data_IF_960504526166
#
_entry.id   IF_960504526166
#
_cell.length_a   1.000
_cell.length_b   1.000
_cell.length_c   1.000
_cell.angle_alpha   90.00
_cell.angle_beta   90.00
_cell.angle_gamma   90.00
#
_symmetry.space_group_name_H-M   'P 1'
#
loop_
_entity.id
_entity.type
_entity.pdbx_description
1 polymer ?
#
# COMPACT_ATOMS: atom_id res chain seq x y z
N UNK A 1 -5.37 -25.64 16.22
CA UNK A 1 -6.21 -24.36 15.89
C UNK A 1 -4.87 -23.20 14.82
N UNK A 2 -5.07 -23.09 14.25
CA UNK A 2 -4.22 -22.61 12.80
C UNK A 2 -4.95 -21.54 11.94
N UNK A 3 -6.36 -20.69 11.94
CA UNK A 3 -6.67 -19.85 11.75
C UNK A 3 -7.35 -18.81 13.06
N UNK A 4 -6.93 -18.29 13.72
CA UNK A 4 -7.30 -17.56 14.43
C UNK A 4 -7.22 -16.16 13.62
N UNK A 5 -8.76 -15.80 13.50
CA UNK A 5 -8.77 -14.20 12.48
C UNK A 5 -8.79 -13.33 13.54
N UNK A 6 -7.51 -12.34 12.94
CA UNK A 6 -7.08 -10.94 13.65
C UNK A 6 -7.34 -10.29 12.42
N UNK A 7 -8.47 -9.65 12.36
CA UNK A 7 -8.62 -8.35 11.51
C UNK A 7 -7.21 -7.91 10.85
N UNK A 8 -6.41 -7.36 12.30
CA UNK A 8 -5.37 -6.48 11.96
C UNK A 8 -4.15 -7.16 11.17
N UNK A 9 -4.38 -8.93 11.03
CA UNK A 9 -3.04 -9.83 10.36
C UNK A 9 -3.63 -9.92 8.99
N UNK A 10 -5.14 -10.35 9.31
CA UNK A 10 -6.01 -10.76 7.92
C UNK A 10 -6.25 -9.80 6.77
N UNK A 11 -6.84 -8.82 7.27
CA UNK A 11 -7.31 -7.73 6.47
C UNK A 11 -6.79 -6.10 6.79
N UNK A 12 -5.45 -6.01 7.24
CA UNK A 12 -4.72 -4.86 7.10
C UNK A 12 -5.89 -3.68 6.36
N UNK A 13 -5.55 -2.22 7.09
CA UNK A 13 -6.00 -0.85 6.35
C UNK A 13 -4.86 -1.01 5.16
N UNK A 14 -5.04 -1.12 3.55
CA UNK A 14 -3.95 -0.95 2.99
C UNK A 14 -3.38 0.67 2.95
N UNK A 15 -4.14 1.34 3.42
CA UNK A 15 -3.55 3.12 3.23
C UNK A 15 -2.92 3.27 4.54
N UNK A 16 -2.75 2.14 6.00
CA UNK A 16 -2.09 2.51 6.87
C UNK A 16 -0.89 1.87 6.67
N UNK A 17 -0.81 0.42 5.94
CA UNK A 17 0.39 0.19 5.43
C UNK A 17 1.21 0.87 4.39
N UNK A 18 0.39 1.40 3.43
CA UNK A 18 1.50 2.05 2.52
C UNK A 18 2.22 3.50 3.58
N UNK A 19 1.80 4.13 4.36
CA UNK A 19 2.27 4.83 5.64
C UNK A 19 3.28 4.45 6.69
N UNK A 20 3.69 3.37 6.08
CA UNK A 20 4.64 2.63 6.96
C UNK A 20 6.50 3.31 6.91
N UNK A 21 7.14 3.41 7.34
CA UNK A 21 8.69 3.49 7.33
C UNK A 21 9.16 2.16 7.78
N UNK A 22 10.73 2.64 7.54
CA UNK A 22 11.63 1.27 7.34
C UNK A 22 11.35 0.93 9.42
N UNK A 23 11.03 1.59 9.97
CA UNK A 23 10.63 1.17 11.39
C UNK A 23 9.73 0.49 11.56
N UNK A 24 8.70 1.06 11.46
CA UNK A 24 7.19 0.47 11.35
C UNK A 24 7.08 -0.70 10.30
N UNK A 25 7.91 -1.00 9.29
CA UNK A 25 7.82 -1.97 8.54
C UNK A 25 8.00 -2.99 9.65
N UNK A 26 9.78 -2.84 10.13
CA UNK A 26 10.43 -3.77 11.04
C UNK A 26 9.46 -4.65 12.17
N UNK A 27 9.17 -3.02 13.20
CA UNK A 27 8.18 -3.45 14.10
C UNK A 27 6.93 -4.64 14.03
N UNK A 28 6.43 -3.86 13.28
CA UNK A 28 5.17 -4.39 12.41
C UNK A 28 5.77 -6.22 12.16
N UNK A 29 6.58 -6.27 11.32
CA UNK A 29 6.62 -7.78 10.72
C UNK A 29 7.65 -8.32 11.15
N UNK A 30 8.37 -8.13 12.40
CA UNK A 30 9.68 -8.77 12.60
C UNK A 30 9.57 -10.45 13.16
N UNK A 31 9.42 -11.31 12.73
CA UNK A 31 8.98 -12.77 12.90
C UNK A 31 8.59 -13.23 11.74
N UNK A 32 7.80 -12.45 10.72
CA UNK A 32 7.02 -13.13 10.44
C UNK A 32 7.77 -13.41 8.81
N UNK A 33 7.02 -14.14 7.91
CA UNK A 33 7.58 -14.60 6.35
C UNK A 33 7.43 -13.19 5.12
N UNK A 34 6.86 -12.05 5.99
CA UNK A 34 6.69 -10.64 4.99
C UNK A 34 8.08 -10.03 4.95
N UNK A 35 8.40 -10.60 5.69
CA UNK A 35 9.97 -10.02 6.37
C UNK A 35 10.94 -9.97 4.91
N UNK A 36 10.63 -11.24 4.28
CA UNK A 36 11.41 -11.50 2.74
C UNK A 36 11.20 -10.72 1.82
N UNK A 37 10.05 -10.19 1.31
CA UNK A 37 9.53 -9.08 0.59
C UNK A 37 10.11 -7.76 0.72
N UNK A 38 10.55 -7.37 2.10
CA UNK A 38 10.99 -6.03 2.76
C UNK A 38 10.26 -5.14 2.08
N UNK A 39 10.37 -4.15 2.51
CA UNK A 39 9.40 -2.72 3.14
C UNK A 39 9.42 -2.29 1.68
N UNK A 40 10.05 -2.42 0.36
CA UNK A 40 10.15 -2.00 -0.94
C UNK A 40 8.97 -2.91 -1.36
N UNK A 41 8.56 -4.27 -1.31
CA UNK A 41 8.41 -5.13 -1.90
C UNK A 41 6.49 -5.52 -1.43
N UNK A 42 6.89 -5.03 0.42
CA UNK A 42 5.19 -4.97 0.64
C UNK A 42 4.82 -3.40 0.14
N UNK A 43 5.41 -2.38 0.37
CA UNK A 43 4.90 -1.14 -0.08
C UNK A 43 4.20 -1.21 -1.57
N UNK A 44 5.19 -1.96 -2.76
CA UNK A 44 5.07 -1.70 -4.17
C UNK A 44 3.35 -2.75 -3.91
N UNK A 45 3.17 -3.71 -3.40
CA UNK A 45 2.20 -4.46 -4.05
C UNK A 45 0.71 -4.09 -3.20
N UNK A 46 1.17 -3.06 -1.68
CA UNK A 46 0.05 -1.98 -0.98
C UNK A 46 -0.29 -1.08 -2.37
N UNK A 47 0.33 0.24 -2.73
CA UNK A 47 0.08 0.62 -4.07
C UNK A 47 -0.59 0.14 -4.92
N UNK A 48 -0.26 -1.33 -5.88
CA UNK A 48 -0.84 -1.55 -6.66
C UNK A 48 -2.66 -2.08 -6.00
N UNK A 49 -2.69 -2.30 -5.04
CA UNK A 49 -3.92 -2.91 -4.80
C UNK A 49 -4.31 -1.89 -4.28
N UNK A 50 -4.22 -1.03 -4.16
CA UNK A 50 -5.13 0.63 -3.35
C UNK A 50 -5.01 1.48 -5.36
N UNK A 51 -4.49 1.31 -5.96
CA UNK A 51 -4.39 1.49 -7.12
C UNK A 51 -5.52 0.70 -8.18
N UNK A 52 -6.16 -0.46 -7.89
CA UNK A 52 -6.84 -1.55 -7.92
C UNK A 52 -8.60 -0.86 -7.60
N UNK A 53 -8.10 -0.84 -6.12
CA UNK A 53 -9.13 -0.75 -5.32
C UNK A 53 -10.05 1.28 -5.86
N UNK A 54 -9.62 1.61 -6.43
CA UNK A 54 -9.66 2.98 -7.34
C UNK A 54 -10.28 4.17 -6.53
N UNK A 55 -10.05 4.05 -4.66
CA UNK A 55 -11.12 5.02 -4.30
C UNK A 55 -10.01 6.21 -4.05
N UNK A 56 -10.78 7.47 -4.50
CA UNK A 56 -9.78 8.65 -4.41
C UNK A 56 -9.16 9.11 -2.51
N UNK A 57 -9.80 8.12 -1.89
CA UNK A 57 -9.94 8.10 -0.52
C UNK A 57 -8.13 8.11 -0.16
N UNK A 58 -7.42 7.04 -1.15
CA UNK A 58 -6.08 6.45 -1.44
C UNK A 58 -5.13 7.80 -1.70
N UNK A 59 -5.29 8.66 -2.73
CA UNK A 59 -4.52 9.77 -2.93
C UNK A 59 -3.59 10.43 -1.96
N UNK A 60 -4.39 10.37 -0.82
CA UNK A 60 -3.00 11.40 -0.46
C UNK A 60 -2.14 10.73 0.33
N UNK A 61 -2.27 9.38 0.52
CA UNK A 61 -1.32 8.63 1.14
C UNK A 61 0.40 8.34 -0.05
N UNK A 62 -0.85 8.04 -1.14
CA UNK A 62 -0.22 7.54 -2.48
C UNK A 62 0.67 8.68 -2.90
N UNK A 63 0.31 9.74 -2.86
CA UNK A 63 0.97 11.27 -3.09
C UNK A 63 1.78 11.62 -2.26
N UNK A 64 2.09 11.11 -1.26
CA UNK A 64 3.04 11.11 -0.15
C UNK A 64 4.38 10.05 -0.70
N UNK A 65 3.94 8.75 -1.04
CA UNK A 65 4.68 8.01 -1.23
C UNK A 65 5.54 8.34 -2.64
N UNK A 66 5.17 9.48 -3.77
CA UNK A 66 6.10 10.07 -4.85
C UNK A 66 7.20 10.33 -4.26
N UNK A 67 7.39 10.46 -2.80
CA UNK A 67 8.06 11.52 -2.48
C UNK A 67 9.17 10.17 -1.59
N UNK A 68 8.89 9.16 -1.50
CA UNK A 68 9.76 7.55 -0.97
C UNK A 68 11.07 7.38 -1.25
N UNK A 69 12.12 6.99 -0.57
CA UNK A 69 13.76 7.18 -0.90
C UNK A 69 13.43 5.65 -1.67
N UNK A 70 12.61 5.01 -1.72
CA UNK A 70 13.07 3.83 -2.56
C UNK A 70 12.20 4.06 -4.15
N UNK A 71 13.41 4.08 -5.45
CA UNK A 71 12.51 4.35 -6.74
C UNK A 71 10.76 3.32 -7.12
N UNK A 72 11.56 2.39 -7.45
CA UNK A 72 10.59 1.72 -7.09
C UNK A 72 9.20 1.58 -6.12
N UNK A 73 9.11 2.02 -4.79
CA UNK A 73 7.80 2.75 -4.32
C UNK A 73 7.00 4.25 -5.13
N UNK A 74 8.06 4.63 -5.48
CA UNK A 74 7.89 6.23 -6.07
C UNK A 74 6.88 5.72 -7.43
N UNK A 75 7.80 4.84 -8.45
CA UNK A 75 7.12 4.11 -9.60
C UNK A 75 5.36 3.25 -9.96
N UNK A 76 5.39 2.40 -8.16
CA UNK A 76 3.99 1.95 -8.47
C UNK A 76 2.98 3.06 -7.57
N UNK A 77 3.69 3.73 -6.86
CA UNK A 77 2.55 5.10 -6.09
C UNK A 77 1.69 6.15 -7.58
N UNK A 78 3.39 6.13 -8.51
CA UNK A 78 2.41 7.11 -9.30
C UNK A 78 1.62 6.62 -10.58
N UNK A 79 1.75 5.08 -10.91
CA UNK A 79 1.22 4.16 -11.33
C UNK A 79 -0.83 4.06 -10.87
N UNK A 80 -0.60 3.96 -9.48
CA UNK A 80 -1.75 4.15 -8.73
C UNK A 80 -2.34 4.76 -8.75
N UNK A 81 -1.77 6.18 -8.64
CA UNK A 81 -2.52 7.48 -8.62
C UNK A 81 -3.40 7.46 -10.15
N UNK A 82 -2.51 7.39 -11.26
CA UNK A 82 -3.03 7.47 -12.71
C UNK A 82 -4.23 6.52 -12.55
N UNK A 83 -4.37 5.10 -12.20
CA UNK A 83 -5.11 4.81 -12.28
C UNK A 83 -6.98 4.63 -11.72
N UNK A 84 -6.78 5.41 -10.32
CA UNK A 84 -7.22 5.96 -9.40
C UNK A 84 -8.11 7.23 -10.43
N UNK A 85 -7.58 8.25 -10.76
CA UNK A 85 -7.70 9.57 -11.31
C UNK A 85 -8.55 9.50 -13.19
N UNK A 86 -8.36 8.06 -13.54
CA UNK A 86 -8.69 7.68 -15.26
C UNK A 86 -10.00 7.06 -14.81
N UNK A 87 -10.16 6.45 -13.48
CA UNK A 87 -11.04 5.70 -13.08
C UNK A 87 -12.61 6.46 -12.82
N UNK A 88 -12.04 7.44 -11.85
CA UNK A 88 -12.93 8.34 -11.28
C UNK A 88 -13.09 9.65 -12.58
N UNK A 89 -12.74 9.69 -13.69
CA UNK A 89 -13.30 10.84 -14.60
C UNK A 89 -14.14 9.44 -15.86
N UNK A 90 -14.09 8.32 -15.78
CA UNK A 90 -15.17 6.79 -16.47
C UNK A 90 -16.54 6.90 -15.84
N UNK A 91 -16.88 7.70 -14.70
CA UNK A 91 -17.94 7.52 -14.12
C UNK A 91 -18.68 8.31 -13.91
N UNK A 92 -19.53 8.68 -14.84
CA UNK A 92 -20.40 10.26 -15.19
C UNK A 92 -21.08 10.15 -13.82
N UNK A 93 -21.58 10.93 -12.94
CA UNK A 93 -22.87 11.07 -11.99
C UNK A 93 -23.96 11.41 -12.74
#
# INVERSE_FOLDING_TARGET
PFLRYDPEWVAPKLVDLMALDDAGFRARFRGTPVTRAKRRGLLRNVAVALGNWGSPEALPVLERALHDPEPLVREHAAWAIARIRSQVRSCPV
#
